data_IF_348545391220
#
_entry.id   IF_348545391220
#
_cell.length_a   1.000
_cell.length_b   1.000
_cell.length_c   1.000
_cell.angle_alpha   90.00
_cell.angle_beta   90.00
_cell.angle_gamma   90.00
#
_symmetry.space_group_name_H-M   'P 1'
#
loop_
_entity.id
_entity.type
_entity.pdbx_description
1 polymer ?
#
# COMPACT_ATOMS: atom_id res chain seq x y z
N UNK A 1 -46.04 -41.67 -30.15
CA UNK A 1 -45.87 -40.02 -29.69
C UNK A 1 -45.36 -39.41 -28.68
N UNK A 2 -45.50 -39.87 -27.47
CA UNK A 2 -45.43 -39.29 -26.44
C UNK A 2 -43.28 -38.87 -26.69
N UNK A 3 -42.75 -40.05 -26.99
CA UNK A 3 -41.26 -39.98 -26.67
C UNK A 3 -40.92 -39.05 -27.51
N UNK A 4 -41.38 -38.63 -29.09
CA UNK A 4 -40.74 -37.27 -29.99
C UNK A 4 -41.54 -35.83 -29.15
N UNK A 5 -42.84 -35.96 -28.62
CA UNK A 5 -43.08 -34.71 -27.76
C UNK A 5 -42.36 -34.57 -26.71
N UNK A 6 -41.41 -35.28 -25.98
CA UNK A 6 -41.05 -35.25 -24.96
C UNK A 6 -39.43 -34.88 -25.43
N UNK A 7 -38.75 -35.31 -26.43
CA UNK A 7 -37.40 -35.14 -27.00
C UNK A 7 -37.85 -33.59 -27.71
N UNK A 8 -38.85 -33.56 -28.01
CA UNK A 8 -39.27 -31.83 -28.57
C UNK A 8 -38.50 -30.68 -27.77
N UNK A 9 -39.31 -31.14 -26.39
CA UNK A 9 -38.89 -30.35 -25.43
C UNK A 9 -37.28 -30.34 -24.49
N UNK A 10 -37.08 -31.29 -24.47
CA UNK A 10 -35.64 -31.99 -23.79
C UNK A 10 -34.80 -31.07 -24.61
N UNK A 11 -34.64 -31.00 -26.47
CA UNK A 11 -33.46 -30.64 -26.84
C UNK A 11 -33.20 -29.22 -26.90
N UNK A 12 -34.17 -28.44 -27.06
CA UNK A 12 -34.38 -26.68 -26.57
C UNK A 12 -33.88 -26.67 -25.04
N UNK A 13 -34.43 -26.90 -24.27
CA UNK A 13 -33.79 -27.13 -22.56
C UNK A 13 -32.50 -27.65 -22.53
N UNK A 14 -31.92 -28.71 -23.39
CA UNK A 14 -30.59 -28.97 -23.22
C UNK A 14 -29.58 -28.11 -23.49
N UNK A 15 -30.16 -27.37 -24.90
CA UNK A 15 -29.34 -26.39 -25.17
C UNK A 15 -29.28 -25.35 -24.29
N UNK A 16 -30.61 -25.36 -23.40
CA UNK A 16 -29.99 -23.87 -22.42
C UNK A 16 -29.53 -23.77 -21.20
N UNK A 17 -29.91 -25.26 -20.83
CA UNK A 17 -28.69 -25.69 -19.69
C UNK A 17 -27.05 -25.31 -20.28
N UNK A 18 -26.70 -26.29 -21.23
CA UNK A 18 -25.76 -26.17 -22.03
C UNK A 18 -24.91 -24.73 -22.22
N UNK A 19 -25.85 -23.91 -22.43
CA UNK A 19 -25.67 -22.34 -22.35
C UNK A 19 -25.38 -21.64 -21.00
N UNK A 20 -25.86 -21.97 -19.86
CA UNK A 20 -26.13 -21.73 -18.70
C UNK A 20 -24.77 -22.33 -17.78
N UNK A 21 -24.20 -23.78 -18.08
CA UNK A 21 -23.11 -24.59 -17.90
C UNK A 21 -21.76 -23.53 -18.80
N UNK A 22 -21.60 -23.13 -19.35
CA UNK A 22 -20.82 -22.72 -20.39
C UNK A 22 -20.64 -21.08 -19.55
N UNK A 23 -21.59 -20.34 -19.60
CA UNK A 23 -21.73 -18.61 -19.32
C UNK A 23 -21.31 -18.81 -17.24
N UNK A 24 -21.81 -19.75 -16.93
CA UNK A 24 -21.29 -19.69 -15.62
C UNK A 24 -19.87 -19.76 -15.29
N UNK A 25 -19.38 -20.90 -16.18
CA UNK A 25 -17.64 -21.16 -15.69
C UNK A 25 -16.93 -19.85 -16.54
N UNK A 26 -17.22 -18.94 -17.55
CA UNK A 26 -16.67 -17.76 -18.71
C UNK A 26 -16.93 -16.85 -17.54
N UNK A 27 -18.14 -16.96 -16.73
CA UNK A 27 -18.28 -15.32 -15.46
C UNK A 27 -17.33 -16.02 -14.55
N UNK A 28 -17.08 -16.77 -14.26
CA UNK A 28 -16.44 -16.98 -12.98
C UNK A 28 -14.82 -16.64 -12.88
N UNK A 29 -14.26 -17.27 -14.33
CA UNK A 29 -12.88 -16.96 -14.76
C UNK A 29 -12.56 -15.37 -15.15
N UNK A 30 -13.45 -14.63 -15.64
CA UNK A 30 -13.66 -12.99 -16.22
C UNK A 30 -13.84 -12.59 -14.32
N UNK A 31 -13.96 -12.95 -13.63
CA UNK A 31 -14.25 -12.34 -12.17
C UNK A 31 -13.17 -12.72 -11.72
N UNK A 32 -12.34 -13.64 -11.52
CA UNK A 32 -11.53 -14.23 -10.87
C UNK A 32 -10.11 -13.17 -11.53
N UNK A 33 -10.09 -13.25 -13.08
CA UNK A 33 -9.23 -12.04 -13.55
C UNK A 33 -9.13 -10.79 -13.05
N UNK A 34 -10.31 -10.18 -13.37
CA UNK A 34 -10.65 -8.86 -12.95
C UNK A 34 -10.48 -8.40 -11.31
N UNK A 35 -10.79 -9.85 -10.27
CA UNK A 35 -10.18 -9.60 -8.98
C UNK A 35 -9.14 -9.46 -8.23
N UNK A 36 -8.10 -10.43 -9.53
CA UNK A 36 -6.44 -10.60 -9.31
C UNK A 36 -6.20 -8.76 -9.70
N UNK A 37 -7.06 -8.19 -10.42
CA UNK A 37 -5.91 -6.68 -11.06
C UNK A 37 -6.69 -5.69 -9.64
N UNK A 38 -7.96 -6.09 -9.06
CA UNK A 38 -8.51 -5.30 -8.84
C UNK A 38 -7.29 -5.27 -7.02
N UNK A 39 -7.48 -6.51 -6.72
CA UNK A 39 -6.88 -6.88 -5.41
C UNK A 39 -5.17 -6.31 -5.44
N UNK A 40 -4.69 -6.61 -6.37
CA UNK A 40 -3.38 -6.41 -7.03
C UNK A 40 -3.24 -4.73 -6.91
N UNK A 41 -4.31 -3.87 -7.36
CA UNK A 41 -4.45 -2.54 -7.43
C UNK A 41 -3.65 -2.09 -5.63
N UNK A 42 -4.93 -2.78 -4.96
CA UNK A 42 -5.12 -2.69 -3.59
C UNK A 42 -3.95 -2.72 -2.99
N UNK A 43 -3.44 -3.84 -2.38
CA UNK A 43 -2.10 -4.43 -2.30
C UNK A 43 -0.91 -3.15 -2.64
N UNK A 44 -0.79 -2.77 -3.63
CA UNK A 44 0.25 -1.78 -4.32
C UNK A 44 -0.30 -0.39 -3.19
N UNK A 45 -1.60 -0.29 -3.57
CA UNK A 45 -1.89 1.23 -2.31
C UNK A 45 -1.50 1.00 -0.75
N UNK A 46 -1.99 -0.11 -0.30
CA UNK A 46 -1.02 -0.40 0.97
C UNK A 46 -0.04 -0.51 1.30
N UNK A 47 0.96 -0.46 0.16
CA UNK A 47 2.13 -0.48 0.20
C UNK A 47 2.49 1.37 0.28
N UNK A 48 2.00 1.40 -0.72
CA UNK A 48 1.95 3.13 -0.52
C UNK A 48 1.76 3.82 0.90
N UNK A 49 0.95 3.43 1.65
CA UNK A 49 0.21 3.97 2.49
C UNK A 49 1.26 3.22 3.60
N UNK A 50 1.66 1.95 3.80
CA UNK A 50 2.58 1.68 4.39
C UNK A 50 4.20 2.32 4.18
N UNK A 51 4.66 2.91 2.93
CA UNK A 51 6.23 3.69 3.32
C UNK A 51 5.47 4.98 3.57
N UNK A 52 4.11 5.17 3.88
CA UNK A 52 3.95 6.77 4.13
C UNK A 52 3.91 7.20 5.62
N UNK A 53 3.67 5.84 6.35
CA UNK A 53 3.32 5.30 7.70
C UNK A 53 4.78 5.26 8.39
N UNK A 54 5.85 4.93 7.18
CA UNK A 54 7.31 4.16 7.89
C UNK A 54 7.99 6.03 8.02
N UNK A 55 7.99 6.41 6.71
CA UNK A 55 8.38 7.67 6.73
C UNK A 55 7.88 8.83 8.04
N UNK A 56 6.44 8.66 8.49
CA UNK A 56 5.84 9.41 9.58
C UNK A 56 6.54 9.43 10.36
N UNK A 57 6.44 7.66 10.88
CA UNK A 57 7.20 7.34 12.14
C UNK A 57 8.93 7.85 12.33
N UNK A 58 9.61 7.67 11.20
CA UNK A 58 10.87 8.64 11.19
C UNK A 58 10.61 10.18 11.69
N UNK A 59 10.01 10.69 11.16
CA UNK A 59 9.72 11.55 11.39
C UNK A 59 9.05 12.11 13.13
N UNK A 60 8.33 11.43 13.41
CA UNK A 60 7.71 11.77 14.57
C UNK A 60 7.98 10.56 15.88
N UNK A 61 8.08 9.58 15.50
CA UNK A 61 8.67 8.59 16.22
C UNK A 61 7.84 7.27 16.81
N UNK A 62 6.62 7.82 16.13
CA UNK A 62 5.43 6.96 15.87
C UNK A 62 4.33 6.96 14.86
N UNK A 63 3.86 6.11 14.91
CA UNK A 63 2.61 5.72 13.42
C UNK A 63 1.67 6.64 13.97
N UNK A 64 0.83 7.01 12.75
CA UNK A 64 -0.13 7.90 12.83
C UNK A 64 -1.52 6.56 13.09
N UNK A 65 -2.25 6.96 13.85
CA UNK A 65 -3.39 6.33 14.17
C UNK A 65 -4.75 6.95 13.12
N UNK A 66 -4.35 7.38 12.42
CA UNK A 66 -5.87 8.20 11.61
C UNK A 66 -5.13 8.85 10.70
N UNK A 67 -6.03 8.85 9.33
CA UNK A 67 -5.67 9.53 8.40
C UNK A 67 -5.17 11.01 8.01
N UNK A 68 -5.63 11.82 9.11
CA UNK A 68 -5.84 13.61 9.22
C UNK A 68 -4.35 13.73 9.06
N UNK A 69 -3.80 12.90 10.10
CA UNK A 69 -2.03 13.48 10.71
C UNK A 69 -1.36 12.53 9.65
N UNK A 70 -1.41 11.44 8.71
CA UNK A 70 -1.19 11.57 7.61
C UNK A 70 -0.92 12.23 6.54
N UNK A 71 -2.12 13.03 5.71
CA UNK A 71 -2.62 14.15 5.32
C UNK A 71 -1.40 15.48 5.56
N UNK A 72 -2.17 15.41 6.70
CA UNK A 72 -0.99 16.86 7.27
C UNK A 72 0.21 16.64 7.26
N UNK A 73 0.50 15.57 7.63
CA UNK A 73 2.15 15.29 7.44
C UNK A 73 2.67 15.37 6.00
N UNK A 74 1.74 14.72 5.10
CA UNK A 74 2.12 14.90 3.44
C UNK A 74 2.63 16.22 3.66
N UNK A 75 1.08 17.29 3.51
CA UNK A 75 0.98 18.60 3.03
C UNK A 75 1.66 19.82 3.82
N UNK A 76 2.01 19.72 4.95
CA UNK A 76 2.52 20.47 5.87
C UNK A 76 3.55 20.61 6.04
N UNK A 77 4.23 19.22 6.72
CA UNK A 77 5.75 18.35 7.42
C UNK A 77 6.83 18.49 6.42
N UNK A 78 8.08 18.94 7.17
CA UNK A 78 9.07 18.46 6.32
C UNK A 78 9.59 16.74 7.10
N UNK A 79 10.36 16.71 6.34
CA UNK A 79 11.51 15.12 6.81
C UNK A 79 12.74 15.90 6.98
N UNK A 80 13.49 15.53 8.02
CA UNK A 80 14.60 15.66 8.10
C UNK A 80 16.32 14.63 7.51
N UNK A 81 16.93 15.16 6.71
CA UNK A 81 17.95 14.27 5.74
C UNK A 81 18.59 14.80 6.21
N UNK A 82 19.75 14.01 6.69
CA UNK A 82 20.90 14.26 7.40
C UNK A 82 21.83 14.13 5.96
N UNK A 83 22.85 14.97 6.02
CA UNK A 83 23.39 14.82 4.59
C UNK A 83 25.18 14.49 5.25
N UNK A 84 25.73 13.48 5.52
CA UNK A 84 27.22 13.30 5.87
C UNK A 84 27.95 13.07 4.80
N UNK A 85 28.97 13.92 4.98
CA UNK A 85 30.35 13.87 4.12
C UNK A 85 31.65 13.46 4.79
N UNK A 86 31.88 12.51 4.39
CA UNK A 86 33.51 12.32 4.82
C UNK A 86 33.59 11.15 6.23
N UNK A 87 34.10 9.98 6.38
CA UNK A 87 34.33 9.17 7.22
C UNK A 87 35.32 9.03 8.79
N UNK A 88 34.43 8.58 9.53
CA UNK A 88 35.52 8.98 10.81
C UNK A 88 36.70 7.79 11.14
N UNK A 89 38.06 8.51 10.81
CA UNK A 89 38.71 7.31 11.57
C UNK A 89 39.03 6.84 12.16
N UNK A 90 39.25 5.35 12.49
CA UNK A 90 39.48 4.59 13.31
C UNK A 90 40.17 4.89 15.12
N UNK A 91 40.91 6.00 14.63
CA UNK A 91 41.59 6.89 15.94
C UNK A 91 41.19 7.48 16.44
N UNK A 92 39.24 7.85 16.48
CA UNK A 92 39.11 9.30 16.62
C UNK A 92 37.40 8.80 16.60
N UNK A 93 36.87 9.51 17.79
CA UNK A 93 35.51 10.20 17.98
C UNK A 93 34.94 10.52 16.86
N UNK A 94 33.55 10.15 16.45
CA UNK A 94 32.46 11.05 15.60
C UNK A 94 32.71 12.71 15.73
N UNK A 95 32.41 12.99 17.02
CA UNK A 95 32.64 13.92 17.81
C UNK A 95 34.01 14.58 17.16
N UNK A 96 35.36 14.42 17.86
CA UNK A 96 36.60 14.66 17.66
C UNK A 96 36.57 15.09 15.99
N UNK A 97 36.51 13.64 15.27
CA UNK A 97 36.38 14.19 13.48
C UNK A 97 35.66 15.05 13.23
N UNK A 98 34.33 15.84 13.63
CA UNK A 98 33.51 16.65 13.32
C UNK A 98 34.19 17.84 14.14
N UNK A 99 34.80 18.11 14.81
CA UNK A 99 35.74 19.17 15.43
C UNK A 99 37.06 19.69 14.58
N UNK A 100 37.56 18.50 14.19
CA UNK A 100 38.61 18.50 13.01
C UNK A 100 38.19 18.78 11.60
N UNK A 101 37.16 18.73 11.48
CA UNK A 101 36.50 19.41 10.14
C UNK A 101 37.12 18.04 9.12
N UNK A 102 37.37 16.78 9.68
CA UNK A 102 37.09 15.93 8.89
C UNK A 102 36.08 15.12 8.32
N UNK A 103 34.75 15.10 9.01
CA UNK A 103 33.40 14.91 8.83
C UNK A 103 32.24 15.70 8.80
N UNK A 104 31.16 16.35 8.29
CA UNK A 104 30.61 17.27 8.25
C UNK A 104 29.28 16.40 8.23
N UNK A 105 28.27 16.90 9.43
CA UNK A 105 26.84 16.60 9.43
C UNK A 105 25.65 17.44 8.78
N UNK A 106 25.71 18.07 7.94
CA UNK A 106 24.64 18.81 7.93
C UNK A 106 22.99 18.41 7.71
N UNK A 107 21.73 18.54 8.21
CA UNK A 107 20.68 18.60 8.35
C UNK A 107 19.76 19.73 7.46
N UNK A 108 19.37 19.05 6.55
CA UNK A 108 18.20 19.94 6.04
C UNK A 108 17.12 19.52 6.01
N UNK A 109 15.57 20.19 5.75
CA UNK A 109 14.71 19.87 5.78
C UNK A 109 14.12 19.99 4.83
N UNK A 110 13.29 19.01 4.12
CA UNK A 110 12.74 18.64 2.58
C UNK A 110 11.31 18.51 3.20
N UNK A 111 10.17 18.85 2.34
CA UNK A 111 8.70 18.12 2.22
C UNK A 111 8.42 16.80 2.59
N UNK A 112 7.63 16.83 3.39
CA UNK A 112 7.39 15.33 3.39
C UNK A 112 6.73 14.67 1.91
N UNK A 113 6.29 14.98 0.87
CA UNK A 113 5.24 15.19 -0.11
C UNK A 113 5.91 14.62 -1.07
N UNK A 114 7.51 15.47 -1.08
CA UNK A 114 8.35 15.32 -2.37
C UNK A 114 9.26 13.84 -2.01
N UNK A 115 9.66 13.52 -0.62
CA UNK A 115 10.78 12.99 -0.16
C UNK A 115 9.63 11.17 -0.05
N UNK A 116 8.64 11.24 0.55
CA UNK A 116 8.15 9.92 1.16
C UNK A 116 8.27 8.94 -0.05
N UNK A 117 8.44 9.29 -1.42
CA UNK A 117 8.26 7.85 -2.47
C UNK A 117 9.70 8.17 -2.92
N UNK A 118 10.92 7.86 -2.18
CA UNK A 118 12.01 8.27 -2.58
C UNK A 118 12.28 6.62 -3.95
N UNK A 119 13.41 6.97 -4.55
CA UNK A 119 14.11 6.47 -5.68
C UNK A 119 13.75 4.83 -5.58
N UNK A 120 14.48 4.33 -4.36
CA UNK A 120 14.27 3.14 -4.10
C UNK A 120 12.84 2.72 -3.83
N UNK A 121 11.87 3.43 -3.28
CA UNK A 121 10.83 2.64 -3.34
C UNK A 121 9.79 2.56 -4.76
N UNK A 122 10.17 3.86 -5.35
CA UNK A 122 9.67 3.89 -6.82
C UNK A 122 10.46 2.67 -7.53
N UNK A 123 11.60 2.26 -7.23
CA UNK A 123 11.71 0.87 -8.16
C UNK A 123 11.36 -0.10 -7.66
N UNK A 124 11.09 -0.42 -6.67
CA UNK A 124 10.58 -1.87 -6.11
C UNK A 124 8.72 -1.70 -6.26
N UNK A 125 8.03 -0.80 -6.67
CA UNK A 125 6.75 -0.44 -6.84
C UNK A 125 6.01 -0.91 -8.54
N UNK A 126 5.09 -1.43 -8.14
CA UNK A 126 3.91 -2.01 -9.08
C UNK A 126 4.18 -0.46 -10.17
N UNK A 127 4.46 -0.31 -11.67
CA UNK A 127 4.64 0.79 -12.68
C UNK A 127 2.94 0.73 -13.23
N UNK A 128 2.04 -0.55 -12.63
CA UNK A 128 1.15 -0.76 -13.56
C UNK A 128 0.02 0.21 -12.78
N UNK A 129 0.33 0.10 -11.69
CA UNK A 129 -0.85 1.32 -11.25
C UNK A 129 -0.25 2.77 -11.05
N UNK A 130 -0.78 3.52 -10.95
CA UNK A 130 -0.78 4.85 -10.99
C UNK A 130 -0.57 5.25 -9.23
N UNK A 131 0.44 5.91 -8.75
CA UNK A 131 1.05 6.93 -7.64
C UNK A 131 0.14 7.84 -7.65
N UNK A 132 -1.13 8.08 -7.10
CA UNK A 132 -2.40 9.51 -6.62
C UNK A 132 -1.62 9.74 -5.37
N UNK A 133 -1.01 10.28 -4.80
CA UNK A 133 -0.93 11.12 -3.58
C UNK A 133 -2.18 11.83 -2.93
N UNK A 134 -2.77 12.61 -3.83
CA UNK A 134 -4.25 12.93 -3.56
C UNK A 134 -4.99 12.17 -2.66
N UNK A 135 -5.27 10.96 -3.72
CA UNK A 135 -6.04 10.12 -3.16
C UNK A 135 -5.73 8.70 -2.36
N UNK A 136 -4.63 9.02 -1.94
CA UNK A 136 -4.13 7.55 -0.96
C UNK A 136 -5.06 6.79 -0.33
N UNK A 137 -6.18 7.30 0.43
CA UNK A 137 -7.17 7.08 1.84
C UNK A 137 -7.74 6.28 1.14
N UNK A 138 -8.36 6.79 -0.24
CA UNK A 138 -9.61 6.10 -0.85
C UNK A 138 -9.88 5.01 -1.47
N UNK A 139 -9.99 3.72 -1.34
CA UNK A 139 -10.14 2.59 -2.14
C UNK A 139 -10.48 2.63 -3.51
N UNK A 140 -9.85 1.98 -4.40
CA UNK A 140 -9.82 1.72 -5.59
C UNK A 140 -11.38 0.90 -5.67
N UNK A 141 -12.05 1.85 -7.09
CA UNK A 141 -12.92 0.49 -7.07
C UNK A 141 -14.32 1.09 -5.90
N UNK A 142 -14.46 1.87 -5.53
CA UNK A 142 -15.32 2.06 -3.97
C UNK A 142 -15.17 3.84 -3.96
N UNK A 143 -16.25 3.67 -3.18
CA UNK A 143 -16.28 5.19 -2.51
C UNK A 143 -15.86 5.74 -0.69
N UNK A 144 -15.45 4.11 -0.71
CA UNK A 144 -14.77 4.06 0.98
C UNK A 144 -13.66 4.35 0.76
N UNK A 145 -13.14 4.52 1.98
CA UNK A 145 -11.82 4.74 2.99
C UNK A 145 -11.71 4.10 3.80
N UNK A 146 -10.22 3.24 3.48
CA UNK A 146 -9.10 2.23 4.18
C UNK A 146 -9.60 2.69 5.53
N UNK A 147 -9.18 1.27 6.80
CA UNK A 147 -9.64 2.02 7.90
C UNK A 147 -7.86 1.90 8.27
N UNK A 148 -7.63 2.53 9.51
CA UNK A 148 -6.50 2.77 10.20
C UNK A 148 -6.26 2.62 12.05
N UNK A 149 -5.49 2.42 12.10
CA UNK A 149 -5.31 2.05 13.80
C UNK A 149 -3.94 2.15 14.19
N UNK A 150 -3.06 2.59 15.06
CA UNK A 150 -1.95 2.33 15.81
C UNK A 150 -1.50 2.04 17.13
N UNK A 151 -0.62 1.73 17.42
CA UNK A 151 -0.62 0.77 18.77
C UNK A 151 0.85 0.31 19.60
N UNK A 152 1.12 -0.24 20.38
CA UNK A 152 1.91 -0.83 20.89
C UNK A 152 1.90 -2.47 20.94
N UNK A 153 2.66 -3.52 20.57
CA UNK A 153 2.82 -5.10 20.74
C UNK A 153 3.81 -5.05 21.78
N UNK A 154 3.86 -6.12 22.76
CA UNK A 154 4.80 -6.32 23.25
C UNK A 154 5.19 -7.91 22.55
N UNK A 155 6.69 -7.85 21.84
CA UNK A 155 7.16 -8.93 21.51
C UNK A 155 8.56 -9.53 21.74
N UNK A 156 8.86 -10.64 22.66
CA UNK A 156 9.45 -11.25 23.44
C UNK A 156 10.21 -10.14 24.37
N UNK A 157 9.55 -9.52 25.15
CA UNK A 157 9.55 -8.46 26.28
C UNK A 157 10.24 -7.03 26.01
N UNK A 158 9.79 -6.73 24.42
CA UNK A 158 10.51 -5.32 23.70
C UNK A 158 8.70 -5.39 23.36
N UNK A 159 8.85 -3.80 24.14
CA UNK A 159 7.25 -3.06 23.16
C UNK A 159 7.69 -2.41 21.64
N UNK A 160 6.89 -3.13 21.07
CA UNK A 160 7.40 -2.79 19.51
C UNK A 160 5.37 -1.56 19.17
N UNK A 161 6.13 -0.70 18.49
CA UNK A 161 5.31 0.15 17.74
C UNK A 161 4.72 -0.39 16.50
N UNK A 162 2.85 -0.28 16.37
CA UNK A 162 2.77 -0.85 15.44
C UNK A 162 1.86 -0.21 14.59
N UNK A 163 1.38 -0.53 13.55
CA UNK A 163 0.05 0.11 12.69
C UNK A 163 -0.62 -1.11 11.82
N UNK A 164 -1.88 -0.69 11.38
CA UNK A 164 -2.93 -1.58 10.58
C UNK A 164 -3.58 -0.82 9.83
N UNK A 165 -3.78 -0.81 8.60
CA UNK A 165 -4.40 -0.08 7.60
C UNK A 165 -5.00 -1.36 7.23
N UNK A 166 -6.37 -1.43 6.72
CA UNK A 166 -6.93 -2.42 6.44
C UNK A 166 -8.28 -2.51 5.48
N UNK A 167 -9.35 -2.86 4.73
CA UNK A 167 -10.68 -2.99 4.36
C UNK A 167 -11.47 -4.39 4.52
N UNK A 168 -12.49 -4.28 3.96
CA UNK A 168 -13.17 -5.64 3.75
C UNK A 168 -12.82 -5.75 2.29
N UNK A 169 -13.40 -7.12 2.30
CA UNK A 169 -13.30 -8.04 1.02
C UNK A 169 -13.84 -6.96 0.20
N UNK A 170 -15.26 -7.35 0.40
CA UNK A 170 -16.15 -7.06 -0.56
C UNK A 170 -16.17 -5.33 -1.13
N UNK A 171 -15.54 -4.29 -0.37
CA UNK A 171 -15.05 -3.11 -0.68
C UNK A 171 -14.26 -3.05 -1.80
N UNK A 172 -13.48 -4.21 -1.76
CA UNK A 172 -12.44 -3.91 -3.41
C UNK A 172 -13.11 -4.11 -4.50
N UNK A 173 -14.39 -4.89 -4.87
CA UNK A 173 -15.19 -5.34 -5.92
C UNK A 173 -16.37 -4.06 -6.17
#
# INVERSE_FOLDING_TARGET
MKAKQIALILIPLNIILAYFVFNSIDSEVEFNKEAKVRISENVQKLKDLRQVQTKYKHAKGTFADNFEALTHFLENDSISIVKAIGETPDTLTDVQALELGIISRDTAYVLAKETVFDEAYLDSRNENFPLDIANLTTIPYSNEVYSIDAGQVEKGKVIVQVFEISTNYGTVF
#
